data_IF_835184521462
#
_entry.id   IF_835184521462
#
_cell.length_a   1.000
_cell.length_b   1.000
_cell.length_c   1.000
_cell.angle_alpha   90.00
_cell.angle_beta   90.00
_cell.angle_gamma   90.00
#
_symmetry.space_group_name_H-M   'P 1'
#
loop_
_entity.id
_entity.type
_entity.pdbx_description
1 polymer ?
#
# COMPACT_ATOMS: atom_id res chain seq x y z
N UNK A 1 8.66 -2.24 4.06
CA UNK A 1 7.88 -1.95 5.07
C UNK A 1 6.98 -0.47 4.72
N UNK A 2 5.62 -0.60 5.32
CA UNK A 2 5.02 0.75 5.15
C UNK A 2 5.85 2.14 5.39
N UNK A 3 6.55 1.94 6.90
CA UNK A 3 7.05 3.00 7.09
C UNK A 3 7.81 3.69 6.33
N UNK A 4 9.05 2.86 6.09
CA UNK A 4 10.04 3.03 4.86
C UNK A 4 9.73 3.79 3.73
N UNK A 5 8.39 3.28 3.06
CA UNK A 5 8.06 3.94 1.60
C UNK A 5 7.20 5.34 1.59
N UNK A 6 6.22 5.40 3.72
CA UNK A 6 6.52 6.42 3.56
C UNK A 6 7.31 7.34 3.98
N UNK A 7 8.44 6.71 4.76
CA UNK A 7 9.73 7.88 4.67
C UNK A 7 10.24 8.90 3.45
N UNK A 8 10.10 7.36 2.90
CA UNK A 8 11.06 7.89 1.41
C UNK A 8 9.90 9.31 0.55
N UNK A 9 9.02 9.06 0.82
CA UNK A 9 8.01 9.78 0.10
C UNK A 9 8.12 11.34 0.72
N UNK A 10 7.95 11.18 1.97
CA UNK A 10 8.20 12.15 3.04
C UNK A 10 9.98 13.16 3.12
N UNK A 11 10.62 12.34 2.40
CA UNK A 11 11.95 12.80 2.46
C UNK A 11 12.14 12.88 1.13
N UNK A 12 11.58 12.91 0.24
CA UNK A 12 11.97 13.35 -1.51
C UNK A 12 13.04 11.86 -2.00
N UNK A 13 13.30 10.77 -1.55
CA UNK A 13 14.01 9.87 -1.86
C UNK A 13 14.41 9.02 -3.19
N UNK A 14 15.27 9.23 -3.64
CA UNK A 14 15.22 8.37 -4.99
C UNK A 14 15.47 7.11 -5.01
N UNK A 15 15.11 6.09 -5.75
CA UNK A 15 15.25 4.86 -5.99
C UNK A 15 16.39 4.60 -6.73
N UNK A 16 17.43 3.54 -6.96
CA UNK A 16 18.24 2.75 -7.43
C UNK A 16 18.65 3.14 -8.89
N UNK A 17 17.42 3.61 -9.50
CA UNK A 17 16.83 4.13 -10.86
C UNK A 17 17.08 5.48 -11.27
N UNK A 18 16.82 6.40 -9.99
CA UNK A 18 17.20 7.61 -10.29
C UNK A 18 15.65 8.39 -9.97
N UNK A 19 14.59 7.75 -10.26
CA UNK A 19 13.25 8.45 -9.93
C UNK A 19 12.98 8.49 -8.72
N UNK A 20 12.30 9.41 -8.06
CA UNK A 20 12.08 10.43 -6.89
C UNK A 20 10.65 8.92 -6.59
N UNK A 21 10.81 9.02 -4.87
CA UNK A 21 9.21 8.19 -4.52
C UNK A 21 8.21 9.28 -4.08
N UNK A 22 7.22 9.08 -4.53
CA UNK A 22 6.00 9.82 -4.68
C UNK A 22 4.84 8.97 -4.53
N UNK A 23 3.71 10.15 -3.63
CA UNK A 23 2.62 9.24 -3.50
C UNK A 23 1.59 8.94 -4.76
N UNK A 24 2.03 9.38 -6.07
CA UNK A 24 1.47 8.96 -7.48
C UNK A 24 2.49 7.34 -7.59
N UNK A 25 3.97 7.75 -7.52
CA UNK A 25 4.48 6.19 -7.80
C UNK A 25 4.08 5.15 -7.11
N UNK A 26 4.40 5.78 -5.90
CA UNK A 26 3.45 4.42 -5.09
C UNK A 26 2.42 3.87 -5.23
N UNK A 27 1.17 4.79 -5.50
CA UNK A 27 -0.06 3.94 -5.81
C UNK A 27 -0.44 3.33 -7.10
N UNK A 28 0.70 4.09 -8.56
CA UNK A 28 1.41 2.78 -9.46
C UNK A 28 1.73 1.40 -9.13
N UNK A 29 2.84 1.64 -8.43
CA UNK A 29 3.06 0.54 -8.19
C UNK A 29 2.49 -0.32 -7.03
N UNK A 30 1.42 -0.08 -6.54
CA UNK A 30 0.47 -0.69 -5.81
C UNK A 30 -0.66 -1.50 -6.53
N UNK A 31 -1.06 -1.06 -7.76
CA UNK A 31 -2.29 -1.39 -8.23
C UNK A 31 -1.33 -2.59 -9.08
N UNK A 32 -0.54 -2.15 -9.53
CA UNK A 32 0.84 -3.42 -10.04
C UNK A 32 0.71 -4.30 -9.73
N UNK A 33 1.08 -4.40 -8.25
CA UNK A 33 1.45 -5.77 -7.04
C UNK A 33 -0.23 -6.06 -6.95
N UNK A 34 -1.31 -5.01 -7.03
CA UNK A 34 -2.04 -6.06 -6.74
C UNK A 34 -2.93 -6.95 -7.82
N UNK A 35 -2.77 -6.59 -9.15
CA UNK A 35 -2.84 -7.48 -10.13
C UNK A 35 -1.69 -8.32 -10.24
N UNK A 36 -0.51 -8.72 -9.59
CA UNK A 36 0.24 -9.98 -9.48
C UNK A 36 -0.30 -10.91 -8.46
N UNK A 37 -0.56 -10.25 -7.87
CA UNK A 37 -1.68 -10.55 -6.04
C UNK A 37 -2.70 -11.95 -6.75
N UNK A 38 -3.40 -11.03 -7.53
CA UNK A 38 -4.60 -11.33 -8.05
C UNK A 38 -3.90 -13.06 -9.02
N UNK A 39 -3.20 -12.46 -10.14
CA UNK A 39 -2.94 -13.65 -10.82
C UNK A 39 -2.32 -15.02 -10.16
N UNK A 40 -1.40 -14.83 -9.09
CA UNK A 40 -0.91 -15.62 -8.02
C UNK A 40 -1.90 -16.45 -6.73
N UNK A 41 -2.62 -15.61 -6.35
CA UNK A 41 -3.87 -16.54 -5.44
C UNK A 41 -5.28 -16.59 -6.56
N UNK A 42 -5.14 -16.24 -8.03
CA UNK A 42 -6.37 -16.43 -8.57
C UNK A 42 -7.80 -15.64 -8.33
N UNK A 43 -8.37 -15.46 -9.33
CA UNK A 43 -9.82 -15.03 -9.41
C UNK A 43 -10.36 -15.04 -8.53
N UNK A 44 -11.02 -16.02 -8.18
CA UNK A 44 -12.26 -16.85 -6.87
C UNK A 44 -11.62 -16.21 -5.88
N UNK A 45 -10.11 -16.68 -5.53
CA UNK A 45 -9.66 -16.35 -4.10
C UNK A 45 -9.03 -15.05 -3.55
N UNK A 46 -9.14 -14.56 -4.67
CA UNK A 46 -8.96 -12.62 -4.87
C UNK A 46 -10.72 -12.20 -4.68
N UNK A 47 -11.60 -12.88 -5.29
CA UNK A 47 -12.79 -11.92 -5.12
C UNK A 47 -13.67 -12.40 -3.59
N UNK A 48 -12.93 -13.60 -3.29
CA UNK A 48 -13.74 -14.05 -2.15
C UNK A 48 -12.83 -13.57 -0.70
N UNK A 49 -11.56 -13.09 -0.92
CA UNK A 49 -10.49 -12.51 0.01
C UNK A 49 -11.23 -10.81 0.14
N UNK A 50 -10.32 -10.62 0.88
CA UNK A 50 -10.27 -9.07 1.19
C UNK A 50 -8.99 -7.88 0.41
N UNK A 51 -8.74 -8.70 -0.15
CA UNK A 51 -7.42 -7.90 -1.06
C UNK A 51 -7.47 -6.36 -1.12
N UNK A 52 -8.77 -6.19 -1.61
CA UNK A 52 -9.02 -4.90 -2.36
C UNK A 52 -9.56 -3.82 -1.18
N UNK A 53 -9.82 -4.32 -0.02
CA UNK A 53 -9.70 -3.48 1.31
C UNK A 53 -8.62 -3.10 1.79
N UNK A 54 -8.13 -4.37 1.59
CA UNK A 54 -6.40 -4.76 2.27
C UNK A 54 -4.99 -3.62 1.40
N UNK A 55 -5.91 -3.38 -0.39
CA UNK A 55 -4.62 -2.45 -0.78
C UNK A 55 -5.36 -0.93 -0.94
N UNK A 56 -6.29 -1.09 -0.50
CA UNK A 56 -7.23 0.36 -0.23
C UNK A 56 -6.43 1.29 1.27
N UNK A 57 -6.74 0.18 2.45
CA UNK A 57 -5.91 0.43 3.88
C UNK A 57 -4.19 1.04 3.56
N UNK A 58 -3.78 -0.17 3.10
CA UNK A 58 -2.31 0.37 2.52
C UNK A 58 -2.36 1.23 1.71
N UNK A 59 -2.86 1.93 0.68
CA UNK A 59 -2.58 3.14 0.47
C UNK A 59 -3.52 4.27 0.80
N UNK A 60 -4.24 4.24 2.13
CA UNK A 60 -4.11 5.21 2.42
C UNK A 60 -3.42 5.71 3.80
N UNK A 61 -2.47 3.93 4.54
CA UNK A 61 -1.69 4.62 5.39
C UNK A 61 -0.37 4.82 4.88
N UNK A 62 0.03 4.59 3.66
CA UNK A 62 1.33 5.00 3.37
C UNK A 62 1.78 6.20 2.64
N UNK A 63 0.42 6.96 1.94
CA UNK A 63 0.19 8.30 1.71
C UNK A 63 -0.34 9.23 2.18
N UNK A 64 -0.94 8.68 3.60
CA UNK A 64 -1.09 10.15 4.56
C UNK A 64 0.28 11.15 4.91
N UNK A 65 0.02 11.93 5.21
CA UNK A 65 0.75 13.13 6.12
C UNK A 65 1.28 13.08 6.88
N UNK A 66 0.52 12.34 7.98
CA UNK A 66 0.98 12.11 9.57
C UNK A 66 1.59 10.14 9.38
N UNK A 67 1.87 10.00 10.17
CA UNK A 67 2.42 8.32 9.60
C UNK A 67 1.89 7.95 11.39
N UNK A 68 0.80 7.30 10.96
CA UNK A 68 0.25 6.19 11.85
C UNK A 68 0.88 5.66 13.12
N UNK A 69 1.38 5.50 14.07
CA UNK A 69 1.71 4.68 14.54
C UNK A 69 1.63 3.07 14.82
N UNK A 70 0.60 2.53 14.60
CA UNK A 70 0.11 1.18 14.62
C UNK A 70 -0.83 0.73 13.23
N UNK A 71 -0.61 -0.03 12.74
CA UNK A 71 -0.94 -0.25 11.38
C UNK A 71 -2.46 -0.77 11.83
N UNK A 72 -2.59 -1.69 12.94
CA UNK A 72 -4.04 -2.31 13.97
C UNK A 72 -5.15 -1.57 14.08
N UNK A 73 -4.27 -0.19 14.44
CA UNK A 73 -5.99 1.13 14.88
C UNK A 73 -7.04 1.26 13.65
N UNK A 74 -6.37 1.61 12.46
CA UNK A 74 -7.06 1.43 11.07
C UNK A 74 -7.49 0.04 11.01
N UNK A 75 -7.06 -0.82 11.35
CA UNK A 75 -7.52 -2.05 11.00
C UNK A 75 -8.89 -2.49 11.98
N UNK A 76 -8.86 -2.36 13.03
CA UNK A 76 -9.64 -2.49 13.94
C UNK A 76 -11.35 -2.20 13.48
N UNK A 77 -11.41 -1.03 12.77
CA UNK A 77 -12.80 -0.61 11.99
C UNK A 77 -13.05 -1.49 10.81
N UNK A 78 -12.41 -2.62 10.51
CA UNK A 78 -12.73 -3.92 9.51
C UNK A 78 -12.95 -4.76 10.24
N UNK A 79 -12.81 -5.57 11.29
CA UNK A 79 -13.37 -6.48 12.39
C UNK A 79 -15.04 -6.45 12.61
N UNK A 80 -15.57 -5.53 12.45
CA UNK A 80 -17.47 -5.79 12.74
C UNK A 80 -17.84 -6.96 11.86
#
# INVERSE_FOLDING_TARGET
>A
SRASIWQWIQHGKSLDNGQQVTKALFETYLQEEVEVVKQEVGEERYQAGRFEEAAQLMAKLTTSDELTNFLTVPGYDYLD
#
